data_IF_815690922394
#
_entry.id   IF_815690922394
#
_cell.length_a   1.000
_cell.length_b   1.000
_cell.length_c   1.000
_cell.angle_alpha   90.00
_cell.angle_beta   90.00
_cell.angle_gamma   90.00
#
_symmetry.space_group_name_H-M   'P 1'
#
loop_
_entity.id
_entity.type
_entity.pdbx_description
1 polymer ?
#
# COMPACT_ATOMS: atom_id res chain seq x y z
N UNK A 1 6.10 25.49 -28.37
CA UNK A 1 6.70 25.13 -27.02
C UNK A 1 6.98 23.64 -26.32
N UNK A 2 6.82 22.80 -27.16
CA UNK A 2 7.13 21.32 -26.80
C UNK A 2 8.95 20.51 -26.86
N UNK A 3 9.86 21.43 -27.48
CA UNK A 3 11.02 21.18 -27.95
C UNK A 3 12.17 22.27 -27.06
N UNK A 4 12.00 22.45 -26.07
CA UNK A 4 12.64 22.88 -24.79
C UNK A 4 13.50 21.36 -24.16
N UNK A 5 14.72 21.59 -25.57
CA UNK A 5 16.02 20.27 -25.08
C UNK A 5 17.00 20.92 -24.19
N UNK A 6 16.23 20.83 -22.58
CA UNK A 6 16.95 21.16 -21.35
C UNK A 6 17.45 20.39 -20.80
N UNK A 7 17.88 19.97 -19.91
CA UNK A 7 18.49 19.01 -18.66
C UNK A 7 17.61 17.93 -18.63
N UNK A 8 16.70 18.53 -18.87
CA UNK A 8 15.61 17.02 -18.56
C UNK A 8 15.50 15.94 -19.76
N UNK A 9 15.84 16.81 -21.10
CA UNK A 9 15.55 15.73 -21.89
C UNK A 9 16.92 14.89 -21.80
N UNK A 10 18.35 15.52 -21.21
CA UNK A 10 19.23 14.96 -21.50
C UNK A 10 19.37 13.67 -20.62
N UNK A 11 18.61 13.96 -19.15
CA UNK A 11 18.76 13.17 -18.45
C UNK A 11 17.62 11.68 -18.59
N UNK A 12 16.29 12.31 -19.47
CA UNK A 12 15.52 11.10 -20.02
C UNK A 12 16.25 10.47 -21.17
N UNK A 13 17.31 11.06 -21.84
CA UNK A 13 18.03 10.53 -23.12
C UNK A 13 18.06 8.87 -23.40
N UNK A 14 18.85 8.62 -22.24
CA UNK A 14 19.33 6.93 -22.11
C UNK A 14 17.62 5.93 -22.23
N UNK A 15 16.63 6.93 -21.54
CA UNK A 15 15.28 6.32 -21.75
C UNK A 15 14.58 6.16 -22.94
N UNK A 16 14.84 7.23 -23.95
CA UNK A 16 14.58 7.69 -24.94
C UNK A 16 15.21 6.65 -26.36
N UNK A 17 16.38 6.44 -25.86
CA UNK A 17 17.40 5.59 -26.36
C UNK A 17 17.14 4.08 -26.48
N UNK A 18 16.40 3.79 -25.50
CA UNK A 18 15.86 2.44 -25.25
C UNK A 18 14.40 1.70 -25.74
N UNK A 19 13.57 3.27 -25.44
CA UNK A 19 12.46 3.20 -26.42
C UNK A 19 12.23 2.65 -27.61
N UNK A 20 13.28 3.83 -28.28
CA UNK A 20 13.58 3.79 -29.71
C UNK A 20 14.15 2.55 -29.97
N UNK A 21 14.83 1.87 -29.43
CA UNK A 21 15.30 0.23 -29.75
C UNK A 21 14.11 -0.49 -29.95
N UNK A 22 13.50 -0.56 -28.42
CA UNK A 22 12.75 -1.44 -28.48
C UNK A 22 11.32 -1.45 -29.19
N UNK A 23 11.15 -0.20 -29.61
CA UNK A 23 10.24 0.15 -31.01
C UNK A 23 10.61 -0.35 -32.46
N UNK A 24 11.41 -0.20 -32.55
CA UNK A 24 12.74 -0.82 -34.02
C UNK A 24 12.60 -2.21 -34.14
N UNK A 25 12.82 -2.90 -33.06
CA UNK A 25 13.26 -3.79 -33.14
C UNK A 25 11.79 -5.00 -33.29
N UNK A 26 10.64 -4.55 -32.64
CA UNK A 26 9.17 -5.33 -32.60
C UNK A 26 8.91 -5.01 -34.22
N UNK A 27 9.08 -3.71 -34.67
CA UNK A 27 8.94 -3.15 -35.98
C UNK A 27 9.80 -4.31 -36.95
N UNK A 28 10.87 -4.49 -36.63
CA UNK A 28 11.52 -5.01 -37.31
C UNK A 28 10.96 -6.66 -37.27
N UNK A 29 10.81 -7.41 -36.24
CA UNK A 29 10.09 -8.54 -35.76
C UNK A 29 9.33 -8.36 -36.71
N UNK A 30 8.14 -7.87 -36.79
CA UNK A 30 6.26 -7.91 -37.01
C UNK A 30 6.73 -7.89 -38.84
N UNK A 31 7.69 -7.03 -39.03
CA UNK A 31 8.36 -7.09 -40.76
C UNK A 31 8.72 -8.61 -41.07
N UNK A 32 9.39 -9.02 -40.51
CA UNK A 32 10.23 -10.56 -40.92
C UNK A 32 8.97 -11.31 -40.83
N UNK A 33 7.78 -10.84 -39.77
CA UNK A 33 6.81 -12.49 -39.90
C UNK A 33 5.21 -11.69 -40.98
N UNK A 34 5.88 -11.04 -41.56
CA UNK A 34 5.30 -10.95 -42.97
C UNK A 34 3.74 -9.18 -42.89
N UNK A 35 3.84 -8.38 -41.78
CA UNK A 35 3.87 -7.20 -41.85
C UNK A 35 4.33 -6.28 -42.48
N UNK A 36 3.55 -5.48 -43.51
CA UNK A 36 4.08 -4.70 -44.66
C UNK A 36 5.24 -3.67 -43.51
N UNK A 37 6.60 -3.88 -44.77
CA UNK A 37 7.78 -2.75 -44.24
C UNK A 37 6.58 -1.06 -44.90
N UNK A 38 7.40 -0.09 -43.84
CA UNK A 38 6.95 0.87 -44.46
C UNK A 38 5.91 1.79 -43.71
N UNK A 39 4.71 2.88 -44.18
CA UNK A 39 3.70 3.47 -43.32
C UNK A 39 2.98 3.12 -42.96
N UNK A 40 2.44 2.32 -41.62
CA UNK A 40 0.91 1.04 -41.41
C UNK A 40 0.95 0.65 -40.08
N UNK A 41 0.49 -0.27 -40.46
CA UNK A 41 0.25 -1.53 -38.87
C UNK A 41 1.20 -1.84 -38.49
N UNK A 42 2.53 -1.65 -39.72
CA UNK A 42 3.29 -2.35 -38.50
C UNK A 42 3.92 -1.48 -37.31
N UNK A 43 4.36 -0.02 -37.45
CA UNK A 43 4.23 1.22 -36.76
C UNK A 43 2.96 1.20 -35.39
N UNK A 44 1.86 0.67 -35.75
CA UNK A 44 0.71 1.10 -34.59
C UNK A 44 0.79 -0.57 -33.78
N UNK A 45 0.97 -1.35 -34.40
CA UNK A 45 1.33 -3.05 -33.69
C UNK A 45 2.96 -2.63 -32.64
N UNK A 46 3.48 -1.91 -33.68
CA UNK A 46 5.31 -1.69 -32.74
C UNK A 46 4.90 -0.63 -31.33
N UNK A 47 4.20 0.29 -31.25
CA UNK A 47 3.83 0.97 -30.47
C UNK A 47 2.94 0.35 -29.53
N UNK A 48 1.75 -0.86 -29.78
CA UNK A 48 0.94 -1.67 -28.79
C UNK A 48 1.79 -2.46 -28.15
N UNK A 49 2.49 -3.17 -28.56
CA UNK A 49 3.66 -4.15 -28.21
C UNK A 49 4.60 -3.86 -27.52
N UNK A 50 5.06 -2.34 -27.75
CA UNK A 50 5.92 -1.97 -26.58
C UNK A 50 5.18 -1.58 -25.20
N UNK A 51 4.21 -1.55 -25.27
CA UNK A 51 3.33 -0.57 -24.49
C UNK A 51 3.23 -2.41 -23.46
N UNK A 52 2.26 -3.39 -24.02
CA UNK A 52 2.44 -4.39 -23.29
C UNK A 52 3.45 -5.00 -22.90
N UNK A 53 5.20 -5.22 -23.22
CA UNK A 53 5.82 -5.30 -23.21
C UNK A 53 6.52 -4.71 -22.19
N UNK A 54 6.80 -3.48 -22.11
CA UNK A 54 6.98 -2.79 -20.58
C UNK A 54 6.31 -3.37 -20.00
N UNK A 55 4.72 -2.80 -19.82
CA UNK A 55 3.32 -3.36 -18.71
C UNK A 55 4.18 -4.82 -18.00
N UNK A 56 4.53 -6.04 -19.07
CA UNK A 56 4.37 -7.18 -18.55
C UNK A 56 5.74 -6.97 -17.62
N UNK A 57 7.22 -6.08 -17.94
CA UNK A 57 8.44 -6.26 -17.87
C UNK A 57 8.08 -5.50 -15.88
N UNK A 58 7.34 -4.60 -16.07
CA UNK A 58 7.14 -3.65 -14.63
C UNK A 58 5.95 -4.35 -13.73
N UNK A 59 5.55 -5.35 -14.66
CA UNK A 59 4.23 -5.86 -13.75
C UNK A 59 4.24 -7.07 -12.20
N UNK A 60 5.19 -7.28 -12.03
CA UNK A 60 6.25 -7.81 -10.48
C UNK A 60 6.25 -6.87 -9.66
N UNK A 61 6.57 -5.40 -9.79
CA UNK A 61 6.82 -4.55 -9.60
C UNK A 61 5.48 -3.77 -9.01
N UNK A 62 4.36 -3.86 -9.60
CA UNK A 62 2.75 -3.65 -10.20
C UNK A 62 2.20 -4.43 -8.87
N UNK A 63 2.65 -5.76 -9.13
CA UNK A 63 2.34 -6.77 -7.79
C UNK A 63 2.45 -6.82 -6.46
N UNK A 64 3.44 -6.02 -6.09
CA UNK A 64 3.93 -5.84 -4.88
C UNK A 64 3.68 -4.76 -4.22
N UNK A 65 3.51 -3.20 -5.09
CA UNK A 65 2.69 -2.29 -4.92
C UNK A 65 1.31 -2.47 -4.70
N UNK A 66 0.16 -3.26 -5.88
CA UNK A 66 -1.08 -3.75 -5.02
C UNK A 66 -1.48 -4.10 -3.78
N UNK A 67 0.11 -5.27 -3.68
CA UNK A 67 -0.24 -6.01 -1.54
C UNK A 67 -0.13 -4.84 -0.72
N UNK A 68 0.46 -3.07 -0.88
CA UNK A 68 0.89 -2.74 0.20
C UNK A 68 -0.11 -1.74 -0.27
N UNK A 69 -0.93 -1.54 -1.31
CA UNK A 69 -1.97 -0.49 -1.23
C UNK A 69 -2.85 -1.35 -0.49
N UNK A 70 -3.20 -2.78 -0.20
CA UNK A 70 -3.98 -3.37 0.56
C UNK A 70 -3.62 -3.71 1.80
N UNK A 71 -2.53 -3.74 2.31
CA UNK A 71 -2.34 -3.86 3.22
C UNK A 71 -2.49 -2.26 4.25
N UNK A 72 -2.38 -0.97 3.37
CA UNK A 72 -2.79 0.28 3.65
C UNK A 72 -4.46 0.37 3.68
N UNK A 73 -5.14 -0.40 2.98
CA UNK A 73 -6.70 -0.31 3.24
C UNK A 73 -7.04 -1.68 4.40
N UNK A 74 -6.75 -2.54 4.99
CA UNK A 74 -6.84 -3.22 6.06
C UNK A 74 -6.17 -2.28 7.20
N UNK A 75 -5.49 -0.91 7.31
CA UNK A 75 -5.36 -0.27 8.29
C UNK A 75 -6.28 0.96 8.52
N UNK A 76 -7.20 1.25 7.65
CA UNK A 76 -8.12 1.67 7.30
C UNK A 76 -9.03 2.31 8.74
N UNK A 77 -9.63 0.79 9.12
CA UNK A 77 -10.01 1.10 10.57
C UNK A 77 -9.44 1.98 11.71
N UNK A 78 -8.18 1.83 12.11
CA UNK A 78 -7.17 1.76 13.21
C UNK A 78 -6.72 3.12 12.39
N UNK A 79 -6.66 3.90 11.02
CA UNK A 79 -6.60 4.79 10.87
C UNK A 79 -7.55 6.19 11.73
N UNK A 80 -8.99 5.64 10.85
CA UNK A 80 -10.20 6.20 11.79
C UNK A 80 -9.98 6.35 13.00
N UNK A 81 -9.91 5.84 13.92
CA UNK A 81 -9.62 5.40 14.86
C UNK A 81 -9.07 6.64 15.75
N UNK A 82 -7.57 6.44 15.13
CA UNK A 82 -6.65 7.58 15.28
C UNK A 82 -6.95 8.91 14.83
N UNK A 83 -7.67 9.03 13.83
CA UNK A 83 -8.70 10.28 13.17
C UNK A 83 -9.83 10.94 14.15
N UNK A 84 -9.79 10.04 14.89
CA UNK A 84 -11.85 10.04 15.81
C UNK A 84 -10.90 10.61 17.53
N UNK A 85 -9.67 10.22 17.55
CA UNK A 85 -8.77 10.54 18.75
C UNK A 85 -8.55 11.96 18.93
N UNK A 86 -8.02 12.82 17.32
CA UNK A 86 -7.89 13.97 17.39
C UNK A 86 -8.63 14.88 16.99
N UNK A 87 -10.18 14.48 16.97
CA UNK A 87 -11.52 15.25 16.10
C UNK A 87 -11.43 16.81 17.34
N UNK A 88 -11.49 17.49 16.59
CA UNK A 88 -11.38 18.72 17.29
C UNK A 88 -10.35 19.38 17.52
N UNK A 89 -9.39 19.16 17.40
CA UNK A 89 -8.21 19.27 18.16
C UNK A 89 -7.33 20.10 16.61
N UNK A 90 -7.07 21.57 16.58
CA UNK A 90 -6.43 21.99 15.80
C UNK A 90 -5.36 22.46 15.55
N UNK A 91 -4.70 23.10 16.72
CA UNK A 91 -3.75 23.56 17.14
C UNK A 91 -2.58 22.10 15.96
N UNK A 92 -1.16 23.20 16.02
CA UNK A 92 -0.42 22.95 15.06
C UNK A 92 0.55 21.62 15.88
N UNK A 93 0.64 21.76 17.10
CA UNK A 93 0.89 20.71 17.90
C UNK A 93 0.61 19.31 17.79
N UNK A 94 -0.89 19.65 17.32
CA UNK A 94 -1.83 18.36 17.24
C UNK A 94 -2.16 17.57 16.04
N UNK A 95 -1.74 18.88 15.29
CA UNK A 95 -1.76 18.07 13.81
C UNK A 95 -0.31 17.21 13.31
N UNK A 96 1.27 17.75 13.64
CA UNK A 96 1.99 17.14 14.40
C UNK A 96 2.13 15.74 14.91
N UNK A 97 1.38 15.99 16.11
CA UNK A 97 1.23 14.64 16.65
C UNK A 97 0.98 13.22 16.06
N UNK A 98 -0.57 13.64 15.14
CA UNK A 98 -1.51 12.96 14.52
C UNK A 98 -0.65 12.18 13.65
N UNK A 99 0.08 13.31 13.12
CA UNK A 99 0.98 12.63 11.43
C UNK A 99 2.05 11.59 11.89
N UNK A 100 2.71 11.88 13.36
CA UNK A 100 3.81 11.10 14.00
C UNK A 100 3.45 9.48 14.16
N UNK A 101 2.03 9.84 15.08
CA UNK A 101 1.25 8.45 15.44
C UNK A 101 0.76 7.78 14.07
N UNK A 102 0.23 8.19 13.30
CA UNK A 102 0.10 7.80 11.92
C UNK A 102 1.46 7.16 11.03
N UNK A 103 2.13 7.93 11.05
CA UNK A 103 3.32 7.20 11.03
C UNK A 103 4.08 6.12 11.57
N UNK A 104 3.79 6.11 12.75
CA UNK A 104 4.09 5.44 13.84
C UNK A 104 3.57 3.88 13.44
N UNK A 105 2.17 3.94 13.34
CA UNK A 105 1.29 3.41 13.01
C UNK A 105 1.21 2.57 11.25
N UNK A 106 1.66 3.10 10.71
CA UNK A 106 1.80 2.13 9.31
C UNK A 106 3.23 1.42 9.59
N UNK A 107 4.26 2.10 10.07
CA UNK A 107 5.65 0.95 10.36
C UNK A 107 5.76 0.02 11.55
N UNK A 108 4.35 0.02 12.48
CA UNK A 108 4.01 -0.87 13.36
C UNK A 108 3.58 -2.03 12.78
N UNK A 109 3.02 -1.87 11.52
CA UNK A 109 1.78 -2.49 10.42
C UNK A 109 3.11 -3.19 9.82
N UNK A 110 4.26 -2.22 9.46
CA UNK A 110 5.24 -3.00 8.20
C UNK A 110 4.69 -2.30 6.56
N UNK A 111 3.87 -1.51 6.89
CA UNK A 111 3.67 -0.83 5.61
C UNK A 111 3.87 0.60 5.80
N UNK A 112 4.07 1.15 4.42
CA UNK A 112 4.72 2.59 4.07
C UNK A 112 3.37 3.10 2.60
N UNK A 113 3.31 4.23 3.03
CA UNK A 113 2.62 5.70 2.42
C UNK A 113 3.28 5.62 0.95
N UNK A 114 4.57 5.77 0.98
CA UNK A 114 5.15 5.53 -0.48
C UNK A 114 5.07 4.17 -1.28
N UNK A 115 5.58 3.35 -0.94
CA UNK A 115 5.27 2.52 -1.49
C UNK A 115 3.98 2.07 -2.40
N UNK A 116 3.00 2.50 -1.62
CA UNK A 116 1.30 2.99 -2.53
C UNK A 116 1.50 3.71 -4.23
N UNK A 117 2.98 4.92 -3.61
CA UNK A 117 2.79 5.91 -5.30
C UNK A 117 4.01 5.49 -6.20
N UNK A 118 4.63 4.42 -5.87
CA UNK A 118 5.64 4.00 -6.30
C UNK A 118 5.39 3.74 -8.09
N UNK A 119 4.21 2.84 -8.58
CA UNK A 119 4.10 2.78 -10.25
C UNK A 119 4.61 4.71 -10.35
N UNK A 120 3.42 5.13 -9.79
CA UNK A 120 3.50 6.62 -10.93
C UNK A 120 4.83 7.04 -10.91
N UNK A 121 5.91 6.84 -9.71
CA UNK A 121 6.77 7.41 -10.02
C UNK A 121 7.78 6.50 -11.18
N UNK A 122 7.35 5.49 -11.61
CA UNK A 122 8.21 4.66 -12.57
C UNK A 122 7.55 5.04 -13.80
N UNK A 123 6.38 5.31 -13.67
CA UNK A 123 5.43 5.14 -15.34
C UNK A 123 5.67 6.94 -15.70
N UNK A 124 6.22 7.52 -14.40
CA UNK A 124 6.05 8.67 -15.50
C UNK A 124 7.38 9.05 -16.26
N UNK A 125 8.33 8.48 -16.11
CA UNK A 125 9.96 8.48 -16.71
C UNK A 125 9.69 7.73 -18.35
N UNK A 126 8.84 6.50 -18.01
CA UNK A 126 8.56 5.84 -19.55
C UNK A 126 7.81 6.27 -19.86
N UNK A 127 6.38 6.94 -19.51
CA UNK A 127 5.30 7.93 -20.10
C UNK A 127 6.19 9.24 -21.16
N UNK A 128 6.89 9.92 -20.11
CA UNK A 128 7.24 10.77 -20.94
C UNK A 128 8.82 10.26 -21.72
N UNK A 129 9.09 9.23 -21.82
CA UNK A 129 10.43 8.47 -23.25
C UNK A 129 9.82 8.74 -24.20
N UNK A 130 8.06 7.51 -24.05
CA UNK A 130 7.77 7.01 -25.24
C UNK A 130 7.03 8.65 -25.38
N UNK A 131 6.17 9.78 -25.12
CA UNK A 131 6.14 10.80 -25.49
C UNK A 131 7.10 11.75 -26.24
N UNK A 132 7.94 11.96 -25.64
CA UNK A 132 8.99 12.70 -26.25
C UNK A 132 10.16 12.20 -27.63
N UNK A 133 9.71 10.74 -27.43
CA UNK A 133 10.22 9.89 -28.93
C UNK A 133 9.01 10.16 -30.00
N UNK A 134 7.77 10.28 -29.49
CA UNK A 134 6.68 9.85 -30.94
C UNK A 134 6.75 11.88 -31.35
N UNK A 135 6.87 12.51 -30.17
CA UNK A 135 7.29 13.81 -30.47
C UNK A 135 8.11 14.32 -31.28
N UNK A 136 8.94 13.85 -31.01
CA UNK A 136 10.31 14.10 -32.19
C UNK A 136 10.63 13.65 -32.91
N UNK A 137 9.62 12.67 -33.59
CA UNK A 137 9.26 12.34 -35.02
C UNK A 137 9.38 13.28 -35.61
N UNK A 138 8.54 14.38 -35.91
CA UNK A 138 8.32 15.13 -36.05
C UNK A 138 9.53 16.02 -36.64
N UNK A 139 10.18 16.77 -35.21
CA UNK A 139 11.36 17.60 -35.30
C UNK A 139 12.67 16.57 -36.74
N UNK A 140 12.65 15.16 -36.04
CA UNK A 140 13.77 14.35 -36.83
C UNK A 140 13.16 14.65 -38.71
N UNK A 141 11.60 14.58 -39.04
CA UNK A 141 11.34 14.78 -40.56
C UNK A 141 12.19 16.02 -40.87
N UNK A 142 11.46 16.89 -40.09
CA UNK A 142 12.25 18.06 -40.73
C UNK A 142 13.38 18.85 -40.47
N UNK A 143 14.37 18.14 -39.78
CA UNK A 143 15.66 18.14 -39.32
C UNK A 143 15.83 19.54 -38.11
N UNK A 144 14.74 19.69 -37.86
CA UNK A 144 14.63 20.45 -36.57
C UNK A 144 15.35 19.95 -35.20
N UNK A 145 14.97 18.61 -35.24
CA UNK A 145 15.85 18.20 -34.10
C UNK A 145 17.04 17.95 -34.09
N UNK A 146 17.97 17.89 -35.42
CA UNK A 146 19.49 18.31 -35.12
C UNK A 146 19.83 19.63 -34.95
N UNK A 147 19.05 20.78 -34.93
CA UNK A 147 19.60 22.09 -35.00
C UNK A 147 19.05 21.94 -33.58
N UNK A 148 18.22 21.33 -32.63
CA UNK A 148 17.90 21.69 -31.09
C UNK A 148 19.03 20.89 -30.35
N UNK A 149 19.14 19.53 -30.42
CA UNK A 149 19.46 18.43 -29.84
C UNK A 149 20.80 18.17 -30.36
N UNK A 150 21.71 18.35 -31.49
CA UNK A 150 23.28 18.28 -31.90
C UNK A 150 22.56 16.82 -32.50
N UNK A 151 21.86 15.99 -32.66
CA UNK A 151 21.27 14.91 -32.90
C UNK A 151 20.38 14.60 -34.56
N UNK A 152 20.85 14.02 -35.10
CA UNK A 152 19.57 13.44 -36.47
C UNK A 152 18.88 12.34 -36.03
N UNK A 153 19.04 11.63 -34.90
CA UNK A 153 18.44 10.57 -34.57
C UNK A 153 18.22 9.81 -33.35
N UNK A 154 17.36 9.61 -32.86
CA UNK A 154 17.16 8.53 -31.36
C UNK A 154 17.55 7.13 -31.20
N UNK A 155 18.63 6.74 -31.15
CA UNK A 155 18.88 5.19 -31.35
C UNK A 155 18.94 5.34 -32.52
N UNK A 156 18.15 4.15 -33.21
CA UNK A 156 17.96 3.35 -34.30
C UNK A 156 16.94 4.26 -34.82
N UNK A 157 16.03 5.12 -34.71
CA UNK A 157 14.90 5.69 -35.35
C UNK A 157 15.20 7.10 -35.53
N UNK A 158 15.92 6.96 -36.95
CA UNK A 158 16.28 8.12 -38.35
C UNK A 158 15.28 8.40 -38.62
N UNK A 159 15.08 9.55 -39.62
CA UNK A 159 14.90 10.24 -40.65
C UNK A 159 13.88 9.21 -41.79
N UNK A 160 14.26 8.54 -42.07
CA UNK A 160 13.25 7.64 -42.74
C UNK A 160 12.25 6.47 -41.64
N UNK A 161 12.68 5.97 -40.85
CA UNK A 161 11.49 5.89 -40.03
C UNK A 161 10.56 6.49 -38.85
N UNK A 162 10.96 7.94 -38.93
CA UNK A 162 10.14 9.40 -38.24
C UNK A 162 9.06 9.36 -39.81
N UNK A 163 9.42 9.52 -40.85
CA UNK A 163 8.81 9.49 -42.10
C UNK A 163 7.26 8.55 -42.45
N UNK A 164 7.82 7.73 -41.94
CA UNK A 164 7.25 6.41 -42.18
C UNK A 164 6.01 6.07 -40.24
N UNK A 165 6.37 6.86 -39.66
CA UNK A 165 5.59 6.97 -38.68
C UNK A 165 4.81 8.41 -38.77
N UNK A 166 5.31 9.20 -39.03
CA UNK A 166 4.09 10.00 -39.22
C UNK A 166 3.09 10.31 -40.53
N UNK A 167 3.63 9.39 -41.10
CA UNK A 167 2.32 9.08 -42.32
C UNK A 167 1.84 7.83 -41.73
N UNK A 168 1.80 7.57 -41.41
CA UNK A 168 1.10 5.81 -40.59
C UNK A 168 -0.21 6.83 -40.52
N UNK A 169 -1.46 6.04 -40.48
CA UNK A 169 -2.93 6.72 -40.26
C UNK A 169 -3.13 5.50 -39.20
N UNK A 170 -4.35 5.84 -38.43
CA UNK A 170 -5.10 4.90 -37.68
C UNK A 170 -6.53 5.21 -37.68
N UNK A 171 -7.01 4.62 -38.77
CA UNK A 171 -8.53 4.76 -39.23
C UNK A 171 -8.86 5.98 -39.63
N UNK A 172 -7.58 6.57 -40.73
CA UNK A 172 -7.63 7.65 -41.47
C UNK A 172 -6.52 9.10 -40.73
N UNK A 173 -6.38 9.09 -39.24
CA UNK A 173 -5.64 10.16 -38.79
C UNK A 173 -4.41 9.42 -38.59
N UNK A 174 -3.34 10.64 -39.05
CA UNK A 174 -1.87 10.62 -39.04
C UNK A 174 -1.43 10.70 -37.57
N UNK A 175 -0.54 9.76 -37.46
CA UNK A 175 0.17 9.61 -35.90
C UNK A 175 0.50 10.63 -35.06
N UNK A 176 1.12 11.69 -35.95
CA UNK A 176 1.33 13.07 -35.12
C UNK A 176 0.16 13.84 -34.91
N UNK A 177 -0.95 14.09 -35.58
CA UNK A 177 -2.35 14.63 -35.62
C UNK A 177 -2.63 15.10 -33.83
N UNK A 178 -2.52 15.95 -33.46
CA UNK A 178 -3.63 16.25 -32.36
C UNK A 178 -4.81 16.30 -32.41
N UNK A 179 -6.02 16.71 -31.74
CA UNK A 179 -7.43 17.11 -32.22
C UNK A 179 -7.62 18.51 -32.99
N UNK A 180 -6.36 19.76 -32.27
CA UNK A 180 -6.02 20.61 -32.85
C UNK A 180 -5.96 20.99 -34.11
N UNK A 181 -4.30 20.09 -34.24
CA UNK A 181 -3.93 20.31 -35.87
C UNK A 181 -4.46 19.02 -36.76
N UNK A 182 -5.20 18.22 -36.42
CA UNK A 182 -6.15 17.72 -37.68
C UNK A 182 -6.76 18.16 -38.61
N UNK A 183 -6.25 17.81 -39.85
CA UNK A 183 -6.70 18.71 -40.78
C UNK A 183 -7.88 18.09 -41.60
N UNK A 184 -8.03 16.69 -41.11
CA UNK A 184 -9.68 16.36 -41.14
C UNK A 184 -10.38 16.09 -40.54
N UNK A 185 -12.15 15.91 -40.82
CA UNK A 185 -13.07 15.88 -40.33
C UNK A 185 -13.13 14.77 -39.22
N UNK A 186 -12.63 13.74 -40.78
CA UNK A 186 -12.49 12.29 -40.10
C UNK A 186 -11.17 12.00 -39.20
N UNK A 187 -9.97 12.47 -39.24
CA UNK A 187 -9.12 12.38 -38.42
C UNK A 187 -9.55 13.28 -36.50
N UNK A 188 -10.59 14.23 -36.87
CA UNK A 188 -11.10 14.86 -35.68
C UNK A 188 -11.67 13.81 -35.05
N UNK A 189 -12.54 13.27 -35.70
CA UNK A 189 -13.49 11.87 -35.09
C UNK A 189 -12.90 10.75 -34.89
N UNK A 190 -12.14 10.04 -35.29
CA UNK A 190 -11.20 9.34 -34.85
C UNK A 190 -10.22 9.79 -33.25
N UNK A 191 -9.91 11.27 -33.24
CA UNK A 191 -9.12 11.19 -31.94
C UNK A 191 -9.80 11.43 -30.60
N UNK A 192 -11.10 12.37 -31.48
CA UNK A 192 -12.74 12.77 -30.27
C UNK A 192 -12.97 10.98 -29.84
N UNK A 193 -13.21 9.46 -30.68
CA UNK A 193 -13.79 8.51 -30.12
C UNK A 193 -12.64 7.69 -29.32
N UNK A 194 -11.06 8.05 -29.71
CA UNK A 194 -10.17 7.27 -28.79
C UNK A 194 -10.12 8.24 -27.62
N UNK A 195 -10.37 9.09 -27.40
CA UNK A 195 -10.67 10.31 -25.97
C UNK A 195 -11.64 9.57 -25.68
N UNK A 196 -13.05 9.67 -25.72
CA UNK A 196 -14.14 9.10 -25.33
C UNK A 196 -13.69 7.61 -24.81
N UNK A 197 -13.32 6.46 -25.54
CA UNK A 197 -12.65 5.51 -24.79
C UNK A 197 -11.85 5.14 -24.15
N UNK A 198 -10.79 6.54 -23.84
CA UNK A 198 -9.87 6.47 -23.21
C UNK A 198 -10.81 6.83 -21.81
N UNK A 199 -11.30 7.80 -21.91
CA UNK A 199 -12.15 8.37 -20.71
C UNK A 199 -13.17 7.11 -20.26
N UNK A 200 -14.10 6.82 -20.71
CA UNK A 200 -14.52 5.51 -20.63
C UNK A 200 -14.18 4.00 -19.79
N UNK A 201 -12.90 3.79 -20.40
CA UNK A 201 -12.22 2.78 -19.77
C UNK A 201 -11.76 2.99 -18.32
N UNK A 202 -11.34 4.18 -18.50
CA UNK A 202 -10.67 5.19 -16.85
C UNK A 202 -11.30 4.96 -16.01
N UNK A 203 -12.82 5.35 -16.18
CA UNK A 203 -13.91 5.46 -15.67
C UNK A 203 -14.55 4.05 -14.65
N UNK A 204 -14.55 3.49 -15.93
CA UNK A 204 -14.48 1.80 -15.32
C UNK A 204 -14.18 1.27 -14.86
N UNK A 205 -12.59 1.60 -15.26
CA UNK A 205 -11.62 1.03 -14.17
C UNK A 205 -11.87 1.78 -12.45
N UNK A 206 -12.00 2.80 -12.31
CA UNK A 206 -12.00 3.62 -11.36
C UNK A 206 -13.38 2.85 -10.22
N UNK A 207 -14.36 3.11 -10.65
CA UNK A 207 -15.70 2.12 -10.54
C UNK A 207 -15.54 0.73 -9.72
N UNK A 208 -14.48 -0.19 -10.96
CA UNK A 208 -14.40 -1.10 -10.53
C UNK A 208 -13.87 -1.31 -9.12
N UNK A 209 -12.25 -0.34 -9.31
CA UNK A 209 -12.02 -0.43 -7.89
C UNK A 209 -12.46 -0.49 -6.79
N UNK A 210 -13.56 1.08 -6.98
CA UNK A 210 -14.12 1.55 -5.56
C UNK A 210 -15.29 0.89 -5.23
N UNK A 211 -16.13 0.15 -6.39
CA UNK A 211 -17.15 -0.87 -5.84
C UNK A 211 -16.99 -1.99 -5.63
N UNK A 212 -16.11 -2.76 -6.00
CA UNK A 212 -16.11 -4.20 -6.05
C UNK A 212 -14.39 -4.68 -4.62
N UNK A 213 -14.29 -3.69 -4.74
CA UNK A 213 -12.88 -4.26 -3.60
C UNK A 213 -12.48 -3.12 -2.53
N UNK A 214 -13.75 -2.47 -2.51
CA UNK A 214 -13.51 -1.64 -1.41
C UNK A 214 -13.92 -2.19 0.02
N UNK A 215 -13.76 -1.91 1.37
CA UNK A 215 -14.57 -2.93 2.66
C UNK A 215 -15.87 -1.70 2.62
N UNK A 216 -16.87 -1.96 3.64
CA UNK A 216 -17.69 -1.17 3.60
C UNK A 216 -17.61 0.00 4.42
N UNK A 217 -16.36 -0.47 5.83
CA UNK A 217 -16.02 0.62 6.68
C UNK A 217 -14.84 2.05 5.91
N UNK A 218 -15.17 1.85 4.18
CA UNK A 218 -14.51 2.81 3.70
C UNK A 218 -14.85 3.43 3.16
N UNK A 219 -16.21 3.50 2.77
CA UNK A 219 -17.29 3.77 2.11
C UNK A 219 -17.83 5.40 2.66
N UNK A 220 -17.50 5.37 4.20
CA UNK A 220 -18.34 6.65 5.29
C UNK A 220 -17.04 7.51 5.47
N UNK A 221 -17.02 8.86 5.59
CA UNK A 221 -16.48 9.33 6.07
C UNK A 221 -15.04 10.73 4.80
N UNK A 222 -14.78 11.81 5.43
CA UNK A 222 -13.82 12.72 4.56
C UNK A 222 -12.82 11.71 3.34
N UNK A 223 -12.46 10.61 3.53
CA UNK A 223 -11.36 9.94 2.98
C UNK A 223 -12.27 9.20 1.49
N UNK A 224 -13.51 8.53 2.03
CA UNK A 224 -14.18 8.37 0.95
C UNK A 224 -15.18 9.05 -0.33
N UNK A 225 -15.12 10.49 0.29
CA UNK A 225 -15.46 11.74 -0.34
C UNK A 225 -14.68 11.52 -1.49
N UNK A 226 -12.89 11.88 -0.83
CA UNK A 226 -12.09 12.63 -1.99
C UNK A 226 -11.96 11.51 -2.86
N UNK A 227 -12.16 10.02 -2.74
CA UNK A 227 -12.25 8.90 -3.78
C UNK A 227 -13.08 9.13 -4.74
N UNK A 228 -14.43 9.33 -4.02
CA UNK A 228 -15.68 9.68 -4.85
C UNK A 228 -15.46 10.75 -5.86
N UNK A 229 -14.88 11.37 -5.62
CA UNK A 229 -14.24 13.02 -6.17
C UNK A 229 -13.58 12.81 -7.28
N UNK A 230 -12.46 11.97 -6.97
CA UNK A 230 -11.26 11.70 -7.84
C UNK A 230 -12.02 10.88 -9.22
N UNK A 231 -12.93 9.62 -8.11
CA UNK A 231 -13.66 9.08 -9.94
C UNK A 231 -13.90 9.62 -10.87
N UNK A 232 -14.88 10.99 -10.64
CA UNK A 232 -15.28 11.94 -11.46
C UNK A 232 -14.36 13.24 -11.83
N UNK A 233 -13.51 13.34 -11.21
CA UNK A 233 -12.81 14.66 -11.48
C UNK A 233 -11.33 14.33 -12.85
N UNK A 234 -10.76 12.82 -12.29
CA UNK A 234 -9.86 12.65 -13.06
C UNK A 234 -10.35 11.77 -14.33
N UNK A 235 -11.35 10.93 -14.56
CA UNK A 235 -12.03 10.84 -15.89
C UNK A 235 -12.13 12.12 -16.77
N UNK A 236 -12.43 12.92 -16.59
CA UNK A 236 -12.60 14.35 -16.79
C UNK A 236 -11.24 15.28 -17.23
N UNK A 237 -10.52 15.02 -16.39
CA UNK A 237 -9.52 15.62 -16.86
C UNK A 237 -8.51 15.38 -17.78
N UNK A 238 -8.40 13.71 -17.70
CA UNK A 238 -7.64 13.02 -18.87
C UNK A 238 -8.75 13.13 -20.67
N UNK A 239 -9.52 13.37 -20.17
CA UNK A 239 -10.98 13.64 -21.23
C UNK A 239 -10.32 15.57 -22.07
N UNK A 240 -10.20 16.03 -21.15
CA UNK A 240 -9.79 17.42 -21.01
C UNK A 240 -8.10 17.54 -21.86
N UNK A 241 -7.35 16.84 -21.05
CA UNK A 241 -5.66 16.88 -21.79
C UNK A 241 -5.34 16.03 -22.98
N UNK A 242 -6.41 15.08 -23.14
CA UNK A 242 -6.32 14.07 -24.39
C UNK A 242 -6.62 15.10 -25.74
N UNK A 243 -7.20 16.44 -25.47
CA UNK A 243 -6.80 17.23 -27.02
C UNK A 243 -5.79 17.54 -27.01
N UNK A 244 -5.05 17.59 -26.18
CA UNK A 244 -3.70 17.96 -26.46
C UNK A 244 -2.44 16.58 -27.21
N UNK A 245 -3.13 15.34 -26.76
CA UNK A 245 -2.31 14.32 -27.15
C UNK A 245 -2.43 14.03 -28.50
N UNK A 246 -0.97 13.57 -29.47
CA UNK A 246 -0.98 13.00 -30.85
C UNK A 246 -1.84 11.82 -30.87
N UNK A 247 -2.33 11.59 -32.18
CA UNK A 247 -2.95 10.04 -32.03
C UNK A 247 -2.10 8.94 -31.93
N UNK A 248 -0.58 8.82 -31.85
CA UNK A 248 0.24 7.76 -31.21
C UNK A 248 0.25 7.62 -29.91
N UNK A 249 0.41 9.10 -29.16
CA UNK A 249 0.29 8.77 -27.67
C UNK A 249 -0.76 8.12 -27.18
N UNK A 250 -2.34 8.55 -27.73
CA UNK A 250 -3.83 8.18 -27.59
C UNK A 250 -3.72 6.36 -27.76
N UNK A 251 -3.10 6.03 -28.58
CA UNK A 251 -3.00 4.92 -29.02
C UNK A 251 -2.79 3.86 -27.92
N UNK A 252 -1.25 4.57 -27.43
CA UNK A 252 -0.29 4.05 -26.10
C UNK A 252 -0.98 3.98 -25.10
N UNK A 253 -1.99 4.81 -24.71
CA UNK A 253 -2.49 5.20 -23.69
C UNK A 253 -3.88 4.33 -23.40
N UNK A 254 -4.74 4.33 -24.54
CA UNK A 254 -5.68 3.47 -24.60
C UNK A 254 -5.12 2.02 -24.56
N UNK A 255 -3.58 1.66 -25.08
CA UNK A 255 -3.28 0.21 -24.58
C UNK A 255 -2.86 -0.11 -23.32
N UNK A 256 -2.24 0.99 -22.40
CA UNK A 256 -2.23 1.23 -21.22
C UNK A 256 -3.57 0.93 -20.41
N UNK A 257 -4.44 1.50 -20.76
CA UNK A 257 -5.78 1.28 -19.96
C UNK A 257 -6.57 0.19 -20.17
N UNK A 258 -6.53 -0.23 -21.42
CA UNK A 258 -6.85 -1.70 -21.52
C UNK A 258 -5.76 -3.00 -20.58
N UNK A 259 -4.45 -2.60 -20.80
CA UNK A 259 -4.13 -3.57 -20.07
C UNK A 259 -4.18 -3.20 -18.72
N UNK A 260 -4.12 -1.91 -17.99
CA UNK A 260 -4.49 -1.97 -16.65
C UNK A 260 -5.91 -2.54 -16.34
N UNK A 261 -7.05 -2.20 -17.06
CA UNK A 261 -8.01 -2.94 -16.76
C UNK A 261 -7.97 -4.43 -16.29
N UNK A 262 -7.42 -5.06 -17.26
CA UNK A 262 -6.80 -6.62 -17.67
C UNK A 262 -6.40 -6.61 -16.24
N UNK A 263 -5.11 -6.06 -15.98
CA UNK A 263 -4.32 -6.73 -14.95
C UNK A 263 -5.55 -6.00 -13.89
N UNK A 264 -6.30 -5.00 -13.46
CA UNK A 264 -7.39 -4.92 -12.46
C UNK A 264 -8.30 -6.02 -12.22
N UNK A 265 -8.55 -6.68 -13.30
CA UNK A 265 -9.97 -8.04 -13.39
C UNK A 265 -8.68 -9.05 -12.54
N UNK A 266 -7.59 -8.70 -12.92
CA UNK A 266 -6.34 -10.49 -12.32
C UNK A 266 -6.23 -9.82 -11.13
N UNK A 267 -6.60 -8.56 -10.68
CA UNK A 267 -5.97 -8.24 -9.20
C UNK A 267 -7.14 -8.58 -8.13
N UNK A 268 -8.12 -8.46 -8.35
CA UNK A 268 -9.83 -8.85 -8.18
C UNK A 268 -10.10 -10.01 -7.44
N UNK A 269 -8.94 -10.94 -8.55
CA UNK A 269 -9.07 -12.26 -8.96
C UNK A 269 -8.69 -13.36 -7.98
N UNK A 270 -7.45 -13.14 -8.17
CA UNK A 270 -5.64 -13.41 -7.44
C UNK A 270 -5.75 -12.87 -6.47
N UNK A 271 -5.85 -11.93 -5.89
CA UNK A 271 -6.04 -11.64 -4.46
C UNK A 271 -6.53 -10.17 -4.17
N UNK A 272 -8.03 -11.10 -3.62
CA UNK A 272 -8.80 -9.92 -3.54
C UNK A 272 -8.77 -8.79 -2.54
N UNK A 273 -9.38 -7.37 -1.67
CA UNK A 273 -9.02 -7.13 -0.75
C UNK A 273 -9.52 -7.27 0.66
N UNK A 274 -9.06 -7.71 1.63
CA UNK A 274 -9.62 -8.43 3.09
C UNK A 274 -11.06 -7.74 3.52
N UNK A 275 -12.39 -8.27 3.68
CA UNK A 275 -13.59 -7.53 4.23
C UNK A 275 -14.46 -7.53 2.60
N UNK A 276 -13.93 -7.05 1.71
CA UNK A 276 -14.78 -7.36 0.16
C UNK A 276 -15.69 -8.71 -0.27
N UNK A 277 -16.59 -8.36 -0.74
CA UNK A 277 -17.33 -10.07 -1.26
C UNK A 277 -16.79 -10.06 -2.07
N UNK A 278 -15.81 -9.88 -3.32
CA UNK A 278 -14.81 -10.58 -3.72
C UNK A 278 -13.71 -11.70 -3.00
N UNK A 279 -13.13 -11.20 -1.84
CA UNK A 279 -12.66 -11.82 -0.70
C UNK A 279 -13.19 -12.69 -0.40
N UNK A 280 -14.56 -12.91 0.52
CA UNK A 280 -15.60 -13.90 0.73
C UNK A 280 -15.72 -14.98 -0.37
N UNK A 281 -16.03 -14.36 -1.58
CA UNK A 281 -15.91 -15.74 -2.58
C UNK A 281 -14.94 -16.20 -3.18
N UNK A 282 -13.58 -15.62 -2.49
CA UNK A 282 -12.36 -16.31 -3.12
C UNK A 282 -12.14 -17.24 -1.22
N UNK A 283 -12.35 -16.36 -0.58
CA UNK A 283 -12.10 -17.51 0.72
C UNK A 283 -12.61 -18.78 0.76
N UNK A 284 -13.85 -18.76 0.10
CA UNK A 284 -14.72 -19.52 0.35
C UNK A 284 -14.23 -20.85 -0.90
N UNK A 285 -13.89 -20.73 -2.04
CA UNK A 285 -13.17 -21.21 -3.04
C UNK A 285 -12.05 -21.58 -2.38
N UNK A 286 -10.98 -21.05 -1.93
CA UNK A 286 -9.65 -21.28 -1.07
C UNK A 286 -10.20 -22.12 -0.02
N UNK A 287 -10.84 -22.05 0.79
CA UNK A 287 -11.02 -22.81 1.77
C UNK A 287 -11.87 -24.57 1.29
N UNK A 288 -12.51 -24.62 0.19
CA UNK A 288 -13.37 -25.91 -0.34
C UNK A 288 -12.29 -26.43 -1.19
N UNK A 289 -10.94 -26.37 -0.96
CA UNK A 289 -10.24 -26.63 -2.13
C UNK A 289 -9.24 -27.03 -1.09
N UNK A 290 -8.82 -26.65 0.10
CA UNK A 290 -8.42 -27.16 1.77
C UNK A 290 -8.91 -28.05 2.12
N UNK A 291 -10.46 -28.06 2.31
CA UNK A 291 -11.15 -29.10 2.90
C UNK A 291 -10.92 -30.55 1.89
N UNK A 292 -11.45 -30.58 0.27
CA UNK A 292 -10.76 -31.41 -0.14
C UNK A 292 -9.67 -32.24 0.19
N UNK A 293 -8.52 -31.16 -0.21
CA UNK A 293 -7.17 -31.75 0.93
C UNK A 293 -7.26 -32.21 1.34
N UNK A 294 -7.65 -31.92 3.03
CA UNK A 294 -7.37 -32.00 4.35
C UNK A 294 -7.83 -33.34 4.13
N UNK A 295 -9.27 -33.87 3.83
CA UNK A 295 -10.27 -34.85 3.60
C UNK A 295 -9.07 -36.12 2.98
N UNK A 296 -8.30 -35.99 2.20
CA UNK A 296 -7.49 -37.02 1.21
C UNK A 296 -6.28 -36.96 1.87
N UNK A 297 -5.73 -36.17 2.42
CA UNK A 297 -4.25 -35.97 3.34
C UNK A 297 -5.30 -36.96 4.54
N UNK A 298 -5.96 -36.35 5.17
CA UNK A 298 -6.08 -37.08 6.64
C UNK A 298 -5.89 -38.63 6.24
N UNK A 299 -6.94 -39.32 5.50
CA UNK A 299 -7.14 -40.25 5.02
C UNK A 299 -6.32 -41.56 4.81
N UNK A 300 -5.44 -40.39 3.76
CA UNK A 300 -3.82 -41.17 3.76
C UNK A 300 -2.64 -41.35 4.95
N UNK A 301 -2.80 -40.57 5.81
CA UNK A 301 -2.05 -40.53 7.12
C UNK A 301 -3.49 -41.54 8.02
N UNK A 302 -4.38 -41.40 7.96
CA UNK A 302 -4.61 -42.23 8.96
C UNK A 302 -4.27 -44.14 8.47
N UNK A 303 -4.61 -44.19 7.06
CA UNK A 303 -4.07 -45.75 6.81
C UNK A 303 -2.76 -45.75 7.02
N UNK A 304 -1.47 -44.46 6.71
CA UNK A 304 -0.49 -44.68 7.57
C UNK A 304 -0.21 -45.30 8.81
N UNK A 305 -0.99 -44.42 10.27
CA UNK A 305 -0.99 -44.60 11.50
C UNK A 305 -1.46 -45.94 11.53
N UNK A 306 -2.39 -46.05 11.17
CA UNK A 306 -3.29 -48.06 11.25
C UNK A 306 -1.96 -49.42 10.92
N UNK A 307 -1.14 -49.10 10.10
CA UNK A 307 0.22 -49.60 9.52
C UNK A 307 0.86 -49.86 10.10
N UNK A 308 1.21 -49.02 11.06
CA UNK A 308 2.54 -48.54 11.60
C UNK A 308 2.81 -50.01 13.12
N UNK A 309 1.99 -50.38 13.26
CA UNK A 309 1.53 -52.03 14.08
C UNK A 309 2.13 -53.29 13.08
N UNK A 310 2.25 -52.98 12.01
CA UNK A 310 2.10 -54.32 11.20
C UNK A 310 3.97 -54.53 10.64
N UNK A 311 4.82 -53.64 10.85
CA UNK A 311 6.04 -53.37 10.66
C UNK A 311 7.01 -53.98 11.56
N UNK A 312 7.77 -55.07 10.97
CA UNK A 312 8.19 -55.73 12.20
C UNK A 312 9.97 -54.85 12.60
N UNK A 313 10.30 -53.74 11.99
CA UNK A 313 11.49 -53.01 11.89
C UNK A 313 10.88 -51.96 12.68
N UNK A 314 10.00 -51.34 13.26
CA UNK A 314 9.56 -50.22 14.39
C UNK A 314 9.92 -50.58 15.55
N UNK A 315 10.70 -50.46 16.15
CA UNK A 315 11.63 -50.36 17.15
C UNK A 315 10.63 -49.57 18.76
N UNK A 316 10.39 -48.64 18.11
CA UNK A 316 9.47 -47.42 18.80
C UNK A 316 8.37 -46.92 18.02
N UNK A 317 6.95 -47.72 18.01
CA UNK A 317 5.83 -47.78 18.02
C UNK A 317 5.19 -46.14 18.12
N UNK A 318 5.58 -45.31 19.32
CA UNK A 318 5.08 -44.20 19.76
C UNK A 318 5.73 -42.86 19.30
N UNK A 319 6.66 -43.49 18.96
CA UNK A 319 7.64 -42.40 18.09
C UNK A 319 7.43 -42.02 16.22
N UNK A 320 7.15 -43.30 16.08
CA UNK A 320 7.11 -43.16 14.38
C UNK A 320 5.36 -43.14 14.21
N UNK A 321 4.92 -43.00 15.34
CA UNK A 321 2.89 -42.44 14.90
C UNK A 321 3.56 -40.95 15.24
N UNK A 322 4.15 -40.45 16.17
CA UNK A 322 4.55 -38.82 16.41
C UNK A 322 5.05 -38.30 15.05
N UNK A 323 6.19 -39.10 14.43
CA UNK A 323 6.57 -38.33 13.39
C UNK A 323 5.39 -38.01 12.28
N UNK A 324 4.84 -39.18 11.68
CA UNK A 324 3.50 -39.16 10.79
C UNK A 324 2.45 -37.94 11.16
N UNK A 325 2.48 -38.08 12.82
CA UNK A 325 1.53 -36.92 12.79
C UNK A 325 2.13 -35.59 12.67
N UNK A 326 3.41 -35.19 12.90
CA UNK A 326 3.79 -34.04 12.92
C UNK A 326 4.38 -33.59 11.20
N UNK A 327 4.67 -35.00 10.39
CA UNK A 327 4.51 -34.42 8.84
C UNK A 327 3.09 -34.32 8.79
N UNK A 328 1.77 -34.90 8.44
CA UNK A 328 0.87 -34.38 8.18
C UNK A 328 0.31 -33.10 8.44
N UNK A 329 0.38 -32.97 9.85
CA UNK A 329 0.28 -31.28 9.97
C UNK A 329 1.13 -30.20 9.51
N UNK A 330 2.57 -30.54 9.17
CA UNK A 330 3.02 -29.84 8.38
C UNK A 330 2.68 -30.02 7.09
N UNK A 331 2.44 -30.71 6.11
CA UNK A 331 1.53 -30.68 4.93
C UNK A 331 0.48 -29.78 5.15
N UNK A 332 -0.37 -29.76 5.91
CA UNK A 332 -1.85 -29.66 5.97
C UNK A 332 -1.11 -27.91 6.00
N UNK A 333 -0.48 -27.40 7.32
CA UNK A 333 -0.44 -26.02 7.44
C UNK A 333 0.03 -25.11 6.27
N UNK A 334 1.25 -25.86 5.06
CA UNK A 334 1.88 -25.13 4.50
C UNK A 334 0.73 -25.31 3.16
N UNK A 335 0.19 -25.94 3.18
CA UNK A 335 -1.04 -26.21 1.78
C UNK A 335 -2.10 -24.96 2.59
N UNK A 336 -2.53 -24.84 3.53
CA UNK A 336 -3.25 -23.83 3.63
C UNK A 336 -2.23 -22.31 4.02
N UNK A 337 -0.87 -22.44 3.92
CA UNK A 337 -0.26 -20.94 3.94
C UNK A 337 -0.33 -20.67 2.52
N UNK A 338 -0.23 -22.00 1.47
CA UNK A 338 -0.49 -22.01 -0.18
C UNK A 338 -1.50 -21.12 -0.27
N UNK A 339 -2.76 -21.29 -0.09
CA UNK A 339 -4.10 -20.98 -0.64
C UNK A 339 -4.26 -19.90 0.26
N UNK A 340 -3.67 -19.53 0.67
CA UNK A 340 -3.64 -18.13 1.51
C UNK A 340 -4.85 -17.87 2.72
N UNK A 341 -4.90 -19.18 3.18
CA UNK A 341 -6.02 -19.10 4.24
C UNK A 341 -5.36 -18.62 5.78
N UNK A 342 -4.49 -18.95 5.80
CA UNK A 342 -3.46 -18.41 7.22
C UNK A 342 -3.41 -16.86 6.99
N UNK A 343 -4.16 -15.89 8.10
CA UNK A 343 -3.06 -14.70 8.52
C UNK A 343 -1.55 -14.93 8.96
N UNK A 344 -0.97 -14.98 8.08
CA UNK A 344 0.36 -14.19 8.27
C UNK A 344 0.76 -13.95 9.87
N UNK A 345 0.37 -14.89 10.90
CA UNK A 345 0.83 -14.83 11.82
C UNK A 345 0.90 -13.87 12.96
N UNK A 346 -0.09 -13.01 13.48
CA UNK A 346 0.31 -12.30 14.51
C UNK A 346 1.11 -13.51 15.14
N UNK A 347 2.77 -13.22 15.33
CA UNK A 347 3.81 -13.58 15.89
C UNK A 347 3.29 -14.68 16.69
N UNK A 348 2.75 -15.81 17.23
CA UNK A 348 3.40 -16.97 18.06
C UNK A 348 4.36 -17.71 17.39
N UNK A 349 4.85 -16.98 18.66
CA UNK A 349 6.23 -17.59 18.61
C UNK A 349 6.12 -19.12 19.41
N UNK A 350 5.87 -19.97 18.20
CA UNK A 350 6.18 -21.59 18.82
C UNK A 350 7.61 -22.13 19.35
N UNK A 351 8.28 -21.64 20.39
CA UNK A 351 8.84 -22.09 21.36
C UNK A 351 9.29 -23.96 20.65
N UNK A 352 10.08 -24.02 19.98
CA UNK A 352 10.13 -25.28 20.33
C UNK A 352 11.40 -25.37 21.24
N UNK A 353 10.84 -26.01 22.45
CA UNK A 353 11.92 -26.99 23.01
C UNK A 353 12.03 -27.81 22.99
N UNK A 354 12.95 -28.18 22.35
CA UNK A 354 13.52 -29.40 22.66
C UNK A 354 14.89 -29.68 23.60
N UNK A 355 14.27 -29.30 25.07
CA UNK A 355 15.70 -29.82 25.51
C UNK A 355 15.26 -30.25 27.51
N UNK A 356 15.58 -30.39 28.05
CA UNK A 356 15.04 -31.14 29.45
C UNK A 356 13.71 -30.33 30.17
N UNK A 357 12.84 -30.59 30.41
CA UNK A 357 12.13 -29.51 31.12
C UNK A 357 12.38 -29.62 32.45
N UNK A 358 13.12 -27.79 32.59
CA UNK A 358 13.05 -27.05 33.83
C UNK A 358 11.85 -26.46 34.26
N UNK A 359 11.71 -26.70 34.95
CA UNK A 359 10.59 -26.51 36.14
C UNK A 359 10.92 -24.54 36.17
N UNK A 360 9.90 -23.75 35.56
CA UNK A 360 9.85 -22.23 35.81
C UNK A 360 9.87 -21.67 37.32
N UNK A 361 11.17 -21.58 37.91
CA UNK A 361 11.43 -20.54 39.05
C UNK A 361 10.65 -19.42 38.93
N UNK A 362 9.67 -19.39 39.54
CA UNK A 362 8.91 -17.60 39.68
C UNK A 362 9.97 -17.13 39.77
N UNK A 363 10.32 -15.84 38.76
CA UNK A 363 10.98 -14.82 39.18
C UNK A 363 10.67 -13.57 39.69
N UNK A 364 11.15 -13.41 40.54
CA UNK A 364 10.89 -12.12 41.63
C UNK A 364 10.68 -10.83 41.20
N UNK A 365 9.31 -10.60 41.84
CA UNK A 365 8.72 -9.27 41.38
C UNK A 365 9.46 -7.88 40.79
N UNK A 366 10.58 -7.98 41.49
CA UNK A 366 11.66 -7.15 41.29
C UNK A 366 12.29 -6.69 40.04
N UNK A 367 11.78 -7.77 39.15
CA UNK A 367 12.54 -7.49 37.53
C UNK A 367 11.38 -7.47 36.29
N UNK A 368 10.24 -6.96 36.52
CA UNK A 368 9.22 -6.59 35.82
C UNK A 368 8.93 -5.08 35.82
N UNK A 369 9.51 -4.54 36.28
CA UNK A 369 9.93 -3.05 36.42
C UNK A 369 10.64 -2.23 35.49
N UNK A 370 11.43 -2.85 34.57
CA UNK A 370 12.61 -2.58 33.66
C UNK A 370 12.46 -2.74 32.31
N UNK A 371 10.87 -3.06 31.87
CA UNK A 371 10.87 -3.18 30.31
C UNK A 371 10.77 -1.66 29.57
N UNK A 372 10.56 -0.82 30.32
CA UNK A 372 10.40 0.67 29.74
C UNK A 372 11.86 1.55 30.00
N UNK A 373 12.32 2.16 28.47
CA UNK A 373 13.30 3.06 28.60
C UNK A 373 13.27 4.04 29.83
N UNK A 374 13.78 3.79 30.76
CA UNK A 374 13.89 4.51 32.02
C UNK A 374 13.75 6.15 31.56
N UNK A 375 14.50 6.98 30.56
CA UNK A 375 14.01 8.30 30.62
C UNK A 375 12.78 8.51 30.07
N UNK A 376 11.75 8.07 29.05
CA UNK A 376 10.55 8.55 28.81
C UNK A 376 9.30 7.84 29.78
N UNK A 377 9.34 7.47 30.81
CA UNK A 377 8.62 7.38 32.23
C UNK A 377 9.18 8.06 33.10
N UNK A 378 10.95 8.98 33.34
CA UNK A 378 11.07 9.81 34.21
C UNK A 378 10.08 10.92 33.48
N UNK A 379 10.32 11.42 31.97
CA UNK A 379 10.20 12.44 31.33
C UNK A 379 8.39 12.51 31.23
N UNK A 380 7.68 11.65 31.27
CA UNK A 380 6.21 11.72 31.07
C UNK A 380 5.55 11.69 32.76
N UNK A 381 6.58 11.14 33.76
CA UNK A 381 6.33 11.35 35.36
C UNK A 381 6.34 13.21 35.27
N UNK A 382 7.59 13.55 34.92
CA UNK A 382 8.00 15.30 35.49
C UNK A 382 6.75 15.89 34.74
N UNK A 383 6.58 15.54 33.19
CA UNK A 383 5.13 16.20 32.65
C UNK A 383 4.20 16.59 33.28
N UNK A 384 3.67 14.79 33.94
CA UNK A 384 2.17 14.70 34.06
C UNK A 384 2.41 15.33 36.08
N UNK A 385 3.51 15.92 36.35
CA UNK A 385 3.43 16.75 37.69
C UNK A 385 3.64 18.00 37.72
N UNK A 386 3.70 18.44 36.29
CA UNK A 386 4.21 19.84 35.70
C UNK A 386 2.91 20.30 35.78
N UNK A 387 2.40 19.89 34.77
CA UNK A 387 0.77 20.11 34.34
C UNK A 387 -0.19 20.13 35.46
N UNK A 388 0.04 19.03 36.73
CA UNK A 388 -1.00 19.13 37.80
C UNK A 388 -0.35 20.33 38.86
N UNK A 389 0.60 20.49 39.08
CA UNK A 389 1.25 21.58 39.52
C UNK A 389 0.73 22.96 39.28
N UNK A 390 0.73 23.20 37.33
CA UNK A 390 0.54 24.32 36.91
C UNK A 390 -1.47 24.43 37.19
N UNK A 391 -1.94 23.87 37.26
CA UNK A 391 -3.61 23.52 37.28
C UNK A 391 -3.55 24.28 38.87
N UNK A 392 -3.14 23.79 39.53
CA UNK A 392 -3.26 23.63 41.32
C UNK A 392 -2.67 25.28 41.44
N UNK A 393 -2.08 26.08 41.21
CA UNK A 393 -1.42 27.22 41.01
C UNK A 393 -2.74 28.38 40.36
N UNK A 394 -3.19 27.63 39.50
CA UNK A 394 -4.33 28.67 38.60
C UNK A 394 -5.37 28.87 39.56
N UNK A 395 -5.84 27.93 40.23
CA UNK A 395 -6.75 27.90 41.06
C UNK A 395 -6.79 29.09 42.93
N UNK A 396 -5.35 29.25 42.93
CA UNK A 396 -4.83 29.88 43.98
C UNK A 396 -4.91 31.94 44.13
N UNK A 397 -5.42 32.19 43.18
CA UNK A 397 -4.93 33.61 43.00
C UNK A 397 -5.19 34.85 43.59
N UNK A 398 -5.85 34.33 44.37
CA UNK A 398 -7.28 35.63 45.42
C UNK A 398 -6.42 35.72 46.25
N UNK A 399 -5.31 35.61 46.90
CA UNK A 399 -4.70 35.73 48.17
C UNK A 399 -2.84 36.69 47.91
N UNK A 400 -3.01 36.75 46.81
CA UNK A 400 -1.02 37.01 46.71
C UNK A 400 -1.00 38.29 46.55
N UNK A 401 -1.74 39.10 46.63
CA UNK A 401 -1.20 40.71 46.29
C UNK A 401 -0.49 41.39 47.36
N UNK A 402 0.62 42.33 46.87
CA UNK A 402 1.96 42.79 47.85
C UNK A 402 2.73 41.63 48.59
N UNK A 403 3.03 40.85 48.17
CA UNK A 403 3.89 39.56 48.69
C UNK A 403 5.13 39.94 47.69
N UNK A 404 6.42 39.23 48.34
CA UNK A 404 7.65 38.87 47.27
C UNK A 404 7.42 38.43 46.77
N UNK A 405 8.35 37.99 45.41
CA UNK A 405 7.85 36.47 44.87
C UNK A 405 8.20 35.64 45.44
N UNK A 406 9.48 35.23 46.48
CA UNK A 406 10.05 34.25 47.14
C UNK A 406 8.97 33.85 47.69
N UNK A 407 8.30 34.74 48.71
CA UNK A 407 7.34 34.10 49.71
C UNK A 407 6.20 33.98 48.63
N UNK A 408 5.43 34.15 47.58
CA UNK A 408 4.70 33.30 46.69
C UNK A 408 5.41 31.80 46.70
N UNK A 409 6.21 31.74 46.08
CA UNK A 409 6.94 30.57 45.84
C UNK A 409 6.66 29.47 46.86
N UNK A 410 7.06 30.14 47.85
CA UNK A 410 7.96 29.08 49.40
C UNK A 410 5.62 28.73 49.44
N UNK A 411 4.65 29.68 49.54
CA UNK A 411 3.49 29.39 49.80
C UNK A 411 2.94 28.29 48.85
N UNK A 412 3.38 28.51 47.91
CA UNK A 412 2.55 27.91 46.05
C UNK A 412 3.26 26.28 46.71
N UNK A 413 4.92 26.29 47.06
CA UNK A 413 5.24 24.83 47.17
C UNK A 413 4.52 24.22 48.61
N UNK A 414 4.29 24.96 49.80
CA UNK A 414 3.57 24.55 50.83
C UNK A 414 2.39 24.15 50.59
N UNK A 415 1.75 24.46 49.75
CA UNK A 415 0.24 24.36 49.11
C UNK A 415 0.23 22.95 48.55
N UNK A 416 1.00 22.55 47.66
CA UNK A 416 1.21 21.70 46.89
C UNK A 416 1.30 20.25 47.48
N UNK A 417 2.47 20.75 48.86
CA UNK A 417 3.07 19.63 49.61
C UNK A 417 2.01 19.27 50.44
N UNK A 418 0.97 20.30 51.20
CA UNK A 418 -0.08 19.86 51.92
C UNK A 418 -1.39 19.23 51.41
N UNK A 419 -1.84 19.49 49.71
CA UNK A 419 -2.37 18.67 48.89
C UNK A 419 -2.38 16.82 48.76
N UNK A 420 -0.81 17.59 48.08
CA UNK A 420 -0.32 15.65 48.25
C UNK A 420 -0.43 14.90 49.49
N UNK A 421 0.08 15.31 50.53
CA UNK A 421 -0.47 14.75 51.45
C UNK A 421 -1.45 14.68 52.15
N UNK A 422 -2.59 15.35 51.73
CA UNK A 422 -4.01 15.02 51.88
C UNK A 422 -4.60 13.80 50.40
N UNK A 423 -4.25 14.03 49.58
CA UNK A 423 -4.48 12.86 48.54
C UNK A 423 -3.52 11.71 49.25
N UNK A 424 -2.09 11.50 49.55
CA UNK A 424 -1.91 10.31 49.99
C UNK A 424 -2.82 9.85 51.05
N UNK A 425 -2.87 10.31 52.11
CA UNK A 425 -4.19 9.99 52.82
C UNK A 425 -5.49 9.51 52.83
N UNK A 426 -6.26 10.31 51.67
CA UNK A 426 -6.99 9.66 51.18
C UNK A 426 -7.40 8.42 50.50
N UNK A 427 -6.01 8.39 49.39
CA UNK A 427 -5.65 6.16 48.78
C UNK A 427 -5.77 5.58 50.10
N UNK A 428 -4.63 6.01 51.03
CA UNK A 428 -4.18 5.16 52.21
C UNK A 428 -5.64 4.57 52.78
N UNK A 429 -6.62 5.63 52.83
CA UNK A 429 -7.98 5.70 54.31
C UNK A 429 -8.91 4.89 53.25
N UNK A 430 -8.68 4.62 51.63
CA UNK A 430 -9.67 4.03 50.71
C UNK A 430 -9.08 3.02 50.54
N UNK A 431 -7.89 2.53 50.81
CA UNK A 431 -7.21 1.20 50.72
C UNK A 431 -7.40 0.37 51.65
N UNK A 432 -7.33 1.22 53.45
CA UNK A 432 -7.81 0.45 54.40
C UNK A 432 -9.43 0.62 53.87
N UNK A 433 -10.16 0.84 54.15
CA UNK A 433 -12.11 0.96 53.58
C UNK A 433 -12.32 -0.26 53.01
N UNK A 434 -11.21 -0.69 51.53
CA UNK A 434 -11.36 -1.91 51.09
C UNK A 434 -11.37 -2.50 51.44
N UNK A 435 -9.36 -3.12 51.95
CA UNK A 435 -9.24 -4.21 52.60
C UNK A 435 -10.45 -4.42 53.66
N UNK A 436 -11.15 -3.43 54.54
CA UNK A 436 -11.90 -3.72 55.60
C UNK A 436 -12.88 -4.32 55.19
N UNK A 437 -14.12 -4.34 53.88
CA UNK A 437 -14.80 -4.69 53.43
C UNK A 437 -14.78 -5.77 52.96
N UNK A 438 -13.23 -6.39 52.60
CA UNK A 438 -12.83 -7.54 51.57
C UNK A 438 -12.91 -8.32 53.06
N UNK A 439 -12.38 -8.01 54.34
CA UNK A 439 -12.46 -9.00 54.98
C UNK A 439 -13.87 -9.52 55.85
N UNK A 440 -15.10 -8.52 55.91
CA UNK A 440 -16.11 -8.53 55.97
C UNK A 440 -16.90 -9.64 55.15
N UNK A 441 -16.44 -9.80 53.86
CA UNK A 441 -16.69 -10.69 52.91
C UNK A 441 -15.62 -11.93 52.85
N UNK A 442 -14.96 -12.27 53.93
CA UNK A 442 -14.15 -13.52 54.16
C UNK A 442 -13.23 -13.99 52.74
N UNK A 443 -12.83 -12.57 51.95
CA UNK A 443 -11.57 -12.91 50.81
C UNK A 443 -10.72 -12.47 51.83
N UNK A 444 -9.66 -13.01 51.25
CA UNK A 444 -7.69 -13.01 51.58
C UNK A 444 -7.38 -11.66 50.92
N UNK A 445 -6.39 -10.82 51.04
CA UNK A 445 -5.45 -9.85 50.32
C UNK A 445 -5.08 -10.86 49.48
N UNK A 446 -4.74 -12.29 49.36
CA UNK A 446 -3.76 -12.78 48.21
C UNK A 446 -4.93 -12.92 46.88
N UNK A 447 -6.66 -12.91 46.97
CA UNK A 447 -7.07 -13.39 45.42
C UNK A 447 -7.42 -12.23 44.82
N UNK A 448 -6.33 -11.46 44.53
CA UNK A 448 -5.99 -9.78 44.13
C UNK A 448 -5.79 -9.91 42.71
N UNK A 449 -5.34 -10.85 41.98
CA UNK A 449 -4.55 -11.02 40.60
C UNK A 449 -5.90 -11.65 39.59
N UNK A 450 -7.07 -11.99 39.64
CA UNK A 450 -8.12 -12.42 38.61
C UNK A 450 -9.21 -11.78 38.34
N UNK A 451 -9.20 -10.65 37.35
CA UNK A 451 -10.44 -9.54 37.06
C UNK A 451 -10.21 -9.07 36.48
#
# INVERSE_FOLDING_TARGET
MITSYGWYDTVLYPLKWIVAWVMVIIHKFLTLIGIPNGPGIGWILSIVLLTVAVRLAIFPLFTKQIRSQRAMQALAPEIKKLQARYKGKNDTASKQAQQQELMALYKEHGTSPFASCLPILVQIPIFTALFRVLAATAGIETGDYTKASGRTSIGPLDKAMAIDINSTKLFGANMIETFSTAATNQSKIVIGVLILIMVLTQFFTMRQISVKNMPASALEGPQANVQKTMMYIMPLFIGMTGFFFQVGLLLYMLTTNFFTLGQQLWAISAMPTPGSEAYKKWHAKQQAKYDTFFTQVTAEYDQKLANVGADQQVTDLEAAREELIIERDEKLRLERVRLGLEEKNKKVEVQTQTGPRVQPTRKPRAARKNSGNPAKNQRSQQNAQDDYDAELDANGQDSEEGLSAEEIARRRAERRAAERARKAAQREAKMKAREERLRKQGRRPGDMELG
#
